data_IF_758124360171
#
_entry.id   IF_758124360171
#
_cell.length_a   1.000
_cell.length_b   1.000
_cell.length_c   1.000
_cell.angle_alpha   90.00
_cell.angle_beta   90.00
_cell.angle_gamma   90.00
#
_symmetry.space_group_name_H-M   'P 1'
#
loop_
_entity.id
_entity.type
_entity.pdbx_description
1 polymer ?
#
# COMPACT_ATOMS: atom_id res chain seq x y z
N UNK A 1 -14.77 24.10 -8.83
CA UNK A 1 -14.77 25.03 -7.63
C UNK A 1 -13.37 24.64 -6.81
N UNK A 2 -12.71 25.45 -6.25
CA UNK A 2 -11.39 25.66 -5.67
C UNK A 2 -11.75 24.83 -4.38
N UNK A 3 -11.25 23.68 -3.90
CA UNK A 3 -11.62 23.30 -2.78
C UNK A 3 -10.11 23.02 -1.45
N UNK A 4 -9.97 24.42 -1.68
CA UNK A 4 -8.61 24.96 -0.38
C UNK A 4 -9.39 25.17 0.69
N UNK A 5 -9.36 24.58 1.64
CA UNK A 5 -9.85 25.11 2.95
C UNK A 5 -8.14 25.68 3.46
N UNK A 6 -8.15 26.54 3.88
CA UNK A 6 -6.58 27.46 3.90
C UNK A 6 -6.34 26.93 5.43
N UNK A 7 -7.21 26.28 6.54
CA UNK A 7 -6.91 25.26 7.54
C UNK A 7 -6.21 23.92 7.16
N UNK A 8 -5.68 23.27 6.11
CA UNK A 8 -5.68 22.12 5.15
C UNK A 8 -3.88 22.30 5.15
N UNK A 9 -3.67 23.20 4.74
CA UNK A 9 -2.24 22.93 4.15
C UNK A 9 -0.85 22.77 5.54
N UNK A 10 -0.92 23.95 6.51
CA UNK A 10 -0.62 23.78 7.60
C UNK A 10 -0.66 22.92 8.56
N UNK A 11 -1.82 22.30 8.80
CA UNK A 11 -1.80 20.95 8.93
C UNK A 11 -1.19 19.60 8.21
N UNK A 12 -1.34 19.80 7.15
CA UNK A 12 -0.67 18.60 6.50
C UNK A 12 0.95 18.43 6.21
N UNK A 13 1.22 19.64 6.11
CA UNK A 13 2.81 20.14 6.57
C UNK A 13 3.39 19.93 7.55
N UNK A 14 3.04 19.85 8.97
CA UNK A 14 3.15 19.40 10.13
C UNK A 14 2.78 17.62 10.17
N UNK A 15 2.21 17.32 9.89
CA UNK A 15 1.49 15.76 9.48
C UNK A 15 2.94 15.03 8.56
N UNK A 16 3.25 15.71 7.36
CA UNK A 16 4.74 15.38 7.04
C UNK A 16 5.87 15.25 7.63
N UNK A 17 6.37 16.50 8.75
CA UNK A 17 7.04 16.65 9.31
C UNK A 17 7.76 15.58 10.27
N UNK A 18 6.04 15.51 10.74
CA UNK A 18 5.88 14.09 12.12
C UNK A 18 6.35 13.08 11.70
N UNK A 19 5.40 12.64 10.15
CA UNK A 19 5.50 11.31 10.21
C UNK A 19 6.80 10.81 9.66
N UNK A 20 7.71 12.11 8.79
CA UNK A 20 9.45 11.85 8.48
C UNK A 20 10.03 11.65 9.69
N UNK A 21 9.93 12.56 10.85
CA UNK A 21 10.78 11.86 12.19
C UNK A 21 10.44 10.55 12.58
N UNK A 22 9.24 10.21 12.73
CA UNK A 22 8.64 8.74 13.11
C UNK A 22 9.43 7.95 12.02
N UNK A 23 9.39 8.01 10.80
CA UNK A 23 10.16 7.35 9.66
C UNK A 23 11.83 7.10 10.09
N UNK A 24 12.09 8.02 10.29
CA UNK A 24 13.34 8.13 11.08
C UNK A 24 14.21 7.75 11.57
N UNK A 25 13.02 7.51 12.72
CA UNK A 25 13.06 6.67 14.70
C UNK A 25 12.79 4.94 13.90
N UNK A 26 11.96 4.89 13.45
CA UNK A 26 11.53 3.52 13.33
C UNK A 26 12.50 2.84 12.54
N UNK A 27 13.95 3.20 11.54
CA UNK A 27 14.82 2.55 11.26
C UNK A 27 15.94 2.43 11.85
N UNK A 28 16.24 3.51 12.86
CA UNK A 28 17.22 4.05 13.87
C UNK A 28 17.97 2.74 13.46
N UNK A 29 19.35 3.17 13.50
CA UNK A 29 20.64 1.78 14.12
C UNK A 29 20.07 0.63 13.51
N UNK A 30 19.43 0.66 12.15
CA UNK A 30 19.07 -0.48 11.60
C UNK A 30 20.24 -1.20 10.38
N UNK A 31 21.07 -2.75 11.06
CA UNK A 31 22.23 -3.06 9.96
C UNK A 31 21.28 -3.89 8.96
N UNK A 32 20.37 -5.10 9.07
CA UNK A 32 19.57 -5.67 8.73
C UNK A 32 17.68 -5.28 8.56
N UNK A 33 17.63 -5.50 7.35
CA UNK A 33 15.88 -5.46 7.32
C UNK A 33 15.14 -6.28 6.52
N UNK A 34 14.15 -6.87 7.12
CA UNK A 34 13.38 -7.73 7.13
C UNK A 34 11.93 -7.70 6.58
N UNK A 35 11.84 -7.65 5.31
CA UNK A 35 10.41 -7.48 4.54
C UNK A 35 9.45 -8.70 4.14
N UNK A 36 8.26 -8.97 4.73
CA UNK A 36 7.18 -9.53 4.15
C UNK A 36 6.38 -8.71 3.80
N UNK A 37 6.64 -8.59 2.13
CA UNK A 37 5.03 -8.41 1.04
C UNK A 37 5.18 -9.56 0.40
N UNK A 38 4.03 -9.36 0.08
CA UNK A 38 3.86 -10.62 -1.17
C UNK A 38 3.98 -10.15 -3.08
N UNK A 39 5.07 -9.09 -2.70
CA UNK A 39 5.05 -8.58 -3.91
C UNK A 39 6.60 -7.72 -3.86
N UNK A 40 7.30 -8.46 -5.40
CA UNK A 40 8.50 -8.04 -5.27
C UNK A 40 8.54 -6.50 -6.01
N UNK A 41 7.78 -5.71 -6.43
CA UNK A 41 7.72 -4.16 -6.58
C UNK A 41 7.64 -3.65 -5.22
N UNK A 42 7.05 -4.63 -4.52
CA UNK A 42 6.49 -3.46 -3.40
C UNK A 42 7.59 -3.60 -2.36
N UNK A 43 8.33 -4.55 -2.45
CA UNK A 43 10.00 -4.65 -2.04
C UNK A 43 10.95 -3.70 -2.31
N UNK A 44 10.83 -3.75 -4.07
CA UNK A 44 11.81 -2.76 -4.37
C UNK A 44 11.24 -1.38 -3.98
N UNK A 45 10.43 -0.98 -3.63
CA UNK A 45 9.82 0.42 -3.32
C UNK A 45 9.78 1.05 -2.34
N UNK A 46 9.72 -0.38 -0.98
CA UNK A 46 10.20 -0.12 0.07
C UNK A 46 11.69 0.30 0.04
N UNK A 47 12.75 -0.61 -0.27
CA UNK A 47 14.02 -0.62 -0.44
C UNK A 47 14.62 1.02 -0.66
N UNK A 48 13.80 1.50 -1.28
CA UNK A 48 13.98 3.20 -2.63
C UNK A 48 13.68 3.62 -1.39
N UNK A 49 12.72 3.54 -1.00
CA UNK A 49 12.38 4.62 -0.10
C UNK A 49 12.97 4.67 1.31
N UNK A 50 13.58 3.36 1.87
CA UNK A 50 14.18 3.31 3.14
C UNK A 50 15.80 4.11 2.46
N UNK A 51 16.15 3.85 1.61
CA UNK A 51 17.42 4.75 1.05
C UNK A 51 17.23 6.27 1.11
N UNK A 52 15.80 6.56 0.41
CA UNK A 52 16.05 7.79 0.10
C UNK A 52 15.77 8.65 1.40
N UNK A 53 14.54 8.02 2.11
CA UNK A 53 14.15 8.95 3.72
C UNK A 53 15.38 8.48 4.70
N UNK A 54 16.01 8.02 4.79
CA UNK A 54 16.95 6.72 6.12
C UNK A 54 18.57 7.18 5.72
N UNK A 55 18.70 6.43 4.49
CA UNK A 55 20.37 6.48 4.09
C UNK A 55 20.87 7.76 2.78
N UNK A 56 19.93 8.82 3.04
CA UNK A 56 19.97 9.78 1.92
C UNK A 56 21.56 9.92 1.29
N UNK A 57 22.74 9.83 2.50
CA UNK A 57 23.78 9.92 2.40
C UNK A 57 24.77 8.80 1.98
N UNK A 58 24.21 7.19 2.41
CA UNK A 58 25.09 6.11 2.48
C UNK A 58 24.04 4.83 1.60
N UNK A 59 25.03 4.59 0.60
CA UNK A 59 24.52 3.28 -0.20
C UNK A 59 24.12 1.94 0.95
N UNK A 60 22.54 1.84 0.88
CA UNK A 60 22.12 1.31 1.91
C UNK A 60 22.04 -0.32 0.51
N UNK A 61 22.91 -1.22 1.34
CA UNK A 61 23.30 -2.29 0.24
C UNK A 61 22.19 -3.52 -0.23
N UNK A 62 22.01 -4.04 -0.89
CA UNK A 62 21.08 -4.98 -0.87
C UNK A 62 21.13 -6.30 -0.36
N UNK A 63 22.33 -6.21 0.15
CA UNK A 63 22.91 -7.93 0.89
C UNK A 63 22.30 -7.40 2.25
N UNK A 64 21.66 -6.01 2.99
CA UNK A 64 21.16 -5.93 4.03
C UNK A 64 19.73 -6.16 4.32
N UNK A 65 18.93 -6.36 3.06
CA UNK A 65 17.50 -6.82 3.00
C UNK A 65 17.13 -7.91 2.32
N UNK A 66 16.51 -8.73 3.17
CA UNK A 66 15.67 -9.87 3.33
C UNK A 66 14.49 -10.04 3.21
N UNK A 67 13.76 -10.41 2.41
CA UNK A 67 12.47 -10.43 1.56
C UNK A 67 12.33 -12.12 2.18
N UNK A 68 11.12 -11.89 3.10
CA UNK A 68 10.73 -13.34 3.89
C UNK A 68 9.23 -13.56 3.33
N UNK A 69 8.81 -14.14 2.40
CA UNK A 69 7.89 -15.30 2.21
C UNK A 69 6.91 -15.76 2.94
N UNK A 70 6.17 -15.47 3.69
CA UNK A 70 4.97 -16.09 4.54
C UNK A 70 4.00 -15.99 4.48
N UNK A 71 3.65 -15.84 3.08
CA UNK A 71 1.83 -15.36 2.44
C UNK A 71 1.02 -16.88 2.67
N UNK A 72 0.02 -16.49 2.93
CA UNK A 72 -0.88 -17.29 3.27
C UNK A 72 -0.96 -17.63 5.08
N UNK A 73 -0.44 -16.85 6.35
CA UNK A 73 -0.83 -17.07 7.27
C UNK A 73 -1.40 -15.56 7.70
N UNK A 74 -1.18 -14.77 7.08
CA UNK A 74 -2.07 -13.52 7.46
C UNK A 74 -3.59 -13.34 8.24
N UNK A 75 -4.22 -12.72 9.05
CA UNK A 75 -5.40 -12.89 8.72
C UNK A 75 -6.54 -12.14 7.70
N UNK A 76 -7.56 -12.55 7.10
CA UNK A 76 -7.91 -11.59 6.30
C UNK A 76 -9.29 -10.90 6.91
N UNK A 77 -8.81 -9.78 7.16
CA UNK A 77 -8.96 -8.32 7.52
C UNK A 77 -9.29 -7.39 6.01
N UNK A 78 -10.33 -6.48 6.32
CA UNK A 78 -10.23 -5.25 5.68
C UNK A 78 -9.55 -4.23 5.78
N UNK A 79 -9.13 -3.93 7.13
CA UNK A 79 -7.49 -3.04 7.58
C UNK A 79 -6.53 -3.65 6.40
N UNK A 80 -5.91 -2.75 5.56
CA UNK A 80 -4.79 -2.63 5.34
C UNK A 80 -3.55 -2.62 6.11
N UNK A 81 -3.34 -1.74 7.28
CA UNK A 81 -3.04 -1.86 8.76
C UNK A 81 -2.57 -3.08 9.97
N UNK A 82 -3.86 -3.84 10.07
CA UNK A 82 -4.39 -5.39 11.03
C UNK A 82 -3.03 -6.55 10.09
N UNK A 83 -3.17 -6.37 8.53
CA UNK A 83 -2.49 -7.59 7.68
C UNK A 83 -1.14 -7.10 7.68
N UNK A 84 -0.49 -5.62 8.03
CA UNK A 84 0.84 -5.22 7.99
C UNK A 84 1.43 -5.78 9.18
N UNK A 85 0.45 -5.06 10.10
CA UNK A 85 1.08 -5.60 12.04
C UNK A 85 1.45 -7.14 12.04
N UNK A 86 0.16 -8.31 11.12
CA UNK A 86 0.27 -9.45 11.06
C UNK A 86 1.71 -9.73 10.03
N UNK A 87 1.78 -9.35 8.94
CA UNK A 87 3.27 -9.62 8.13
C UNK A 87 4.71 -9.54 9.19
N UNK A 88 4.19 -8.24 9.77
CA UNK A 88 5.83 -7.53 10.70
C UNK A 88 5.98 -8.97 11.65
N UNK A 89 4.88 -9.16 12.14
CA UNK A 89 5.11 -10.49 13.41
C UNK A 89 5.62 -11.96 12.96
N UNK A 90 5.34 -12.10 11.84
CA UNK A 90 5.08 -13.39 11.25
C UNK A 90 6.55 -13.54 10.82
N UNK A 91 7.44 -12.17 10.38
CA UNK A 91 8.95 -12.27 10.12
C UNK A 91 9.57 -12.17 10.73
N UNK A 92 9.18 -11.45 12.43
CA UNK A 92 10.15 -11.56 13.81
C UNK A 92 9.88 -12.87 14.24
N UNK A 93 8.73 -13.83 14.04
CA UNK A 93 9.11 -14.72 14.67
C UNK A 93 9.66 -15.90 13.81
N UNK A 94 9.61 -15.71 12.58
CA UNK A 94 10.56 -16.79 11.32
C UNK A 94 11.70 -16.42 12.29
N UNK A 95 12.26 -14.99 11.76
CA UNK A 95 13.38 -15.07 12.63
C UNK A 95 14.06 -15.44 13.86
N UNK A 96 13.12 -15.55 14.76
CA UNK A 96 13.55 -15.70 16.47
C UNK A 96 13.53 -17.86 15.78
N UNK A 97 12.57 -18.13 15.40
CA UNK A 97 12.82 -19.70 15.22
C UNK A 97 14.23 -19.65 14.89
N UNK A 98 14.92 -19.18 13.92
CA UNK A 98 16.32 -19.66 13.38
C UNK A 98 17.08 -19.92 14.68
N UNK A 99 16.81 -18.98 15.47
CA UNK A 99 17.76 -18.49 16.82
C UNK A 99 17.51 -19.81 17.93
N UNK A 100 16.40 -19.82 17.64
CA UNK A 100 15.69 -20.91 18.82
C UNK A 100 16.05 -22.33 18.21
N UNK A 101 17.27 -22.92 18.34
CA UNK A 101 17.50 -24.39 17.63
C UNK A 101 16.66 -25.10 18.63
N UNK A 102 16.19 -25.91 18.47
CA UNK A 102 15.17 -27.16 18.94
C UNK A 102 15.50 -27.55 20.31
N UNK A 103 17.14 -27.44 20.42
CA UNK A 103 17.56 -28.25 21.59
C UNK A 103 18.38 -27.08 22.74
N UNK A 104 18.10 -25.86 22.17
CA UNK A 104 18.85 -24.80 23.11
C UNK A 104 17.75 -23.96 23.13
N UNK A 105 17.28 -24.00 24.86
CA UNK A 105 16.81 -22.38 24.78
C UNK A 105 17.75 -21.00 25.08
N UNK A 106 17.22 -20.03 23.73
CA UNK A 106 18.52 -19.05 24.48
C UNK A 106 17.87 -18.43 25.27
N UNK A 107 18.85 -17.98 25.83
CA UNK A 107 18.53 -16.38 27.17
C UNK A 107 18.24 -15.37 26.37
N UNK A 108 17.14 -14.51 27.17
CA UNK A 108 16.44 -13.32 26.86
C UNK A 108 17.86 -12.68 26.30
N UNK A 109 19.18 -12.65 27.11
CA UNK A 109 19.98 -11.62 26.11
C UNK A 109 20.58 -11.97 25.01
N UNK A 110 20.86 -13.23 24.49
CA UNK A 110 20.46 -13.97 23.22
C UNK A 110 19.93 -13.50 22.39
N UNK A 111 18.34 -13.44 22.91
CA UNK A 111 17.24 -13.01 21.77
C UNK A 111 17.42 -11.27 21.76
N UNK A 112 17.74 -10.87 22.92
CA UNK A 112 17.68 -9.42 22.56
C UNK A 112 19.01 -9.09 22.10
N UNK A 113 20.06 -9.31 22.20
CA UNK A 113 21.24 -9.10 21.26
C UNK A 113 21.20 -9.80 19.95
N UNK A 114 20.48 -10.21 18.94
CA UNK A 114 20.11 -10.89 18.21
C UNK A 114 19.17 -9.78 17.69
N UNK A 115 18.12 -8.93 17.80
CA UNK A 115 17.27 -8.31 17.32
C UNK A 115 17.53 -7.02 17.65
N UNK A 116 18.94 -7.09 18.17
CA UNK A 116 19.20 -5.16 18.25
C UNK A 116 19.86 -5.30 16.62
N UNK A 117 19.03 -4.04 15.44
CA UNK A 117 19.92 -3.53 14.81
C UNK A 117 18.96 -4.44 14.28
N UNK A 118 17.73 -5.11 14.28
CA UNK A 118 17.50 -6.04 13.00
C UNK A 118 15.55 -5.38 12.97
N UNK A 119 15.31 -4.62 11.67
CA UNK A 119 14.14 -4.04 11.53
C UNK A 119 13.31 -5.18 10.06
N UNK A 120 11.82 -5.46 11.14
CA UNK A 120 10.82 -6.22 10.36
C UNK A 120 9.81 -5.00 9.91
N UNK A 121 9.65 -5.03 8.39
CA UNK A 121 8.58 -4.74 8.03
C UNK A 121 7.68 -5.57 7.23
N UNK A 122 6.00 -5.17 8.10
CA UNK A 122 4.97 -6.03 6.90
C UNK A 122 4.48 -4.71 6.47
N UNK A 123 3.93 -4.72 4.77
CA UNK A 123 3.11 -3.80 4.25
C UNK A 123 2.35 -4.61 3.70
N UNK A 124 0.49 -4.01 3.65
CA UNK A 124 -0.41 -4.07 2.69
C UNK A 124 -1.23 -3.09 1.74
N UNK A 125 -2.01 -3.56 0.98
CA UNK A 125 -2.59 -2.21 0.49
C UNK A 125 -3.90 -2.85 0.18
N UNK A 126 -5.01 -2.32 0.55
CA UNK A 126 -6.41 -2.62 0.09
C UNK A 126 -6.66 -2.10 -0.84
N UNK A 127 -7.55 -2.10 -1.97
CA UNK A 127 -8.97 -1.11 -2.67
C UNK A 127 -9.93 -1.38 -2.41
N UNK A 128 -10.65 -0.53 -2.40
CA UNK A 128 -12.34 -0.34 -2.28
C UNK A 128 -13.12 0.68 -3.20
N UNK A 129 -14.20 -0.27 -4.18
CA UNK A 129 -14.39 0.66 -5.09
C UNK A 129 -16.14 1.15 -4.63
N UNK A 130 -16.47 2.24 -4.75
CA UNK A 130 -17.85 2.57 -4.90
C UNK A 130 -18.81 1.72 -5.92
N UNK A 131 -19.71 0.60 -5.66
CA UNK A 131 -21.11 0.47 -5.87
C UNK A 131 -21.79 0.37 -5.59
N UNK A 132 -22.77 1.28 -6.35
CA UNK A 132 -24.12 1.68 -5.74
C UNK A 132 -24.27 2.24 -3.96
N UNK A 133 -23.32 2.91 -4.21
CA UNK A 133 -23.15 4.13 -2.92
C UNK A 133 -22.29 3.54 -1.54
N UNK A 134 -21.99 2.49 -2.03
CA UNK A 134 -20.87 1.30 -0.69
C UNK A 134 -20.06 0.77 -1.55
N UNK A 135 -18.76 0.85 -0.64
CA UNK A 135 -17.38 0.76 -0.88
C UNK A 135 -17.28 -0.34 -0.57
N UNK A 136 -17.12 -1.66 -2.02
CA UNK A 136 -16.81 -2.78 -1.85
C UNK A 136 -15.03 -3.15 -2.05
N UNK A 137 -15.02 -3.95 -1.05
CA UNK A 137 -13.02 -4.29 -0.98
C UNK A 137 -13.49 -5.19 -2.64
N UNK A 138 -11.90 -5.13 -3.53
CA UNK A 138 -11.57 -5.51 -4.15
C UNK A 138 -10.41 -6.40 -4.11
N UNK A 139 -10.91 -7.63 -4.20
CA UNK A 139 -9.68 -8.85 -4.01
C UNK A 139 -9.41 -9.29 -5.09
N UNK A 140 -7.95 -9.68 -5.12
CA UNK A 140 -7.20 -10.65 -5.94
C UNK A 140 -7.78 -11.91 -6.37
N UNK A 141 -7.99 -12.50 -7.94
CA UNK A 141 -8.36 -13.15 -8.66
C UNK A 141 -7.40 -14.73 -8.04
N UNK A 142 -6.23 -14.52 -7.29
CA UNK A 142 -5.37 -15.79 -6.75
C UNK A 142 -5.84 -17.22 -6.18
N UNK A 143 -6.58 -16.40 -5.44
CA UNK A 143 -7.20 -18.01 -4.65
C UNK A 143 -7.89 -18.65 -5.26
N UNK A 144 -8.01 -18.53 -6.42
CA UNK A 144 -9.02 -19.48 -6.81
C UNK A 144 -8.11 -20.12 -8.69
N UNK A 145 -6.77 -19.01 -8.56
CA UNK A 145 -6.37 -19.37 -10.07
C UNK A 145 -4.83 -19.11 -9.85
N UNK A 146 -4.11 -20.72 -10.01
CA UNK A 146 -2.42 -20.46 -9.71
C UNK A 146 -1.55 -19.67 -10.77
N UNK A 147 -1.96 -19.57 -11.93
CA UNK A 147 -0.82 -19.11 -13.19
C UNK A 147 -1.85 -18.48 -14.10
N UNK A 148 -3.33 -18.91 -14.52
CA UNK A 148 -3.80 -18.31 -15.85
C UNK A 148 -4.66 -18.31 -15.45
N UNK A 149 -5.67 -16.88 -15.88
CA UNK A 149 -7.33 -16.45 -15.50
C UNK A 149 -7.81 -17.49 -16.79
N UNK A 150 -8.84 -18.30 -16.56
CA UNK A 150 -9.52 -18.81 -17.62
C UNK A 150 -10.15 -17.65 -18.22
N UNK A 151 -11.02 -18.25 -19.76
CA UNK A 151 -11.31 -16.91 -20.78
C UNK A 151 -12.94 -16.69 -19.71
N UNK A 152 -12.85 -17.24 -19.64
CA UNK A 152 -14.81 -17.10 -19.16
C UNK A 152 -14.47 -16.41 -17.21
N UNK A 153 -13.90 -16.56 -16.89
CA UNK A 153 -13.68 -16.29 -15.78
C UNK A 153 -13.04 -14.27 -15.98
N UNK A 154 -12.14 -14.55 -17.21
CA UNK A 154 -11.57 -13.12 -17.60
C UNK A 154 -12.57 -11.95 -18.33
N UNK A 155 -13.75 -12.98 -19.45
CA UNK A 155 -14.94 -12.39 -19.48
C UNK A 155 -15.74 -11.57 -18.34
N UNK A 156 -15.98 -12.61 -17.81
CA UNK A 156 -17.01 -12.47 -16.41
C UNK A 156 -16.18 -10.83 -15.64
N UNK A 157 -15.01 -10.81 -15.32
CA UNK A 157 -14.36 -9.78 -14.97
C UNK A 157 -14.41 -8.35 -15.50
N UNK A 158 -14.31 -8.47 -17.41
CA UNK A 158 -14.35 -7.18 -18.04
C UNK A 158 -15.91 -7.22 -17.55
N UNK A 159 -16.77 -7.84 -18.08
CA UNK A 159 -18.59 -7.28 -18.04
C UNK A 159 -19.00 -6.72 -16.51
N UNK A 160 -17.74 -6.83 -15.25
CA UNK A 160 -18.34 -6.57 -14.06
C UNK A 160 -17.42 -5.31 -13.79
N UNK A 161 -16.44 -4.91 -14.52
CA UNK A 161 -15.43 -4.18 -14.51
C UNK A 161 -15.80 -2.89 -15.46
N UNK A 162 -16.40 -2.78 -16.17
CA UNK A 162 -17.06 -2.54 -17.54
C UNK A 162 -18.12 -1.57 -16.57
N UNK A 163 -18.85 -2.33 -15.96
CA UNK A 163 -20.26 -1.83 -15.24
C UNK A 163 -19.59 -0.91 -14.59
N UNK A 164 -18.62 -1.37 -13.74
CA UNK A 164 -18.46 -0.15 -12.33
C UNK A 164 -17.43 0.57 -12.90
N UNK A 165 -16.83 0.91 -13.95
CA UNK A 165 -15.50 2.13 -14.35
C UNK A 165 -16.25 2.51 -15.15
N UNK A 166 -16.92 1.58 -16.56
CA UNK A 166 -17.26 2.51 -17.58
C UNK A 166 -18.72 3.15 -17.21
N UNK A 167 -19.72 2.33 -17.26
CA UNK A 167 -20.90 2.91 -16.75
C UNK A 167 -21.92 2.55 -15.15
N UNK A 168 -20.77 3.55 -14.86
CA UNK A 168 -20.94 3.56 -12.84
C UNK A 168 -22.33 3.92 -12.23
N UNK A 169 -23.13 3.25 -11.46
CA UNK A 169 -24.61 4.05 -11.48
C UNK A 169 -24.99 5.26 -11.18
N UNK A 170 -23.72 5.83 -9.82
CA UNK A 170 -24.11 7.32 -9.68
C UNK A 170 -22.92 8.29 -10.53
N UNK A 171 -23.05 7.78 -11.93
CA UNK A 171 -21.86 9.02 -12.92
C UNK A 171 -20.45 9.09 -12.73
N UNK A 172 -20.30 8.45 -12.03
CA UNK A 172 -18.65 8.32 -11.93
C UNK A 172 -18.15 7.41 -10.68
N UNK A 173 -16.67 7.28 -11.19
CA UNK A 173 -16.04 5.77 -10.64
C UNK A 173 -15.21 6.92 -9.39
N UNK A 174 -15.49 6.15 -8.19
CA UNK A 174 -15.00 6.94 -6.60
C UNK A 174 -14.35 5.51 -6.26
N UNK A 175 -12.50 5.49 -6.24
CA UNK A 175 -12.37 4.17 -5.59
C UNK A 175 -11.15 5.19 -4.20
N UNK A 176 -11.12 4.18 -3.43
CA UNK A 176 -10.39 4.44 -2.47
C UNK A 176 -9.14 3.25 -1.97
N UNK A 177 -8.15 3.75 -1.76
CA UNK A 177 -7.13 2.72 -0.96
C UNK A 177 -7.06 2.91 0.01
N UNK A 178 -6.58 1.61 0.50
CA UNK A 178 -6.05 1.87 2.00
C UNK A 178 -4.69 1.01 2.14
N UNK A 179 -3.85 2.06 2.86
CA UNK A 179 -2.15 1.29 2.75
C UNK A 179 -2.08 1.69 3.94
N UNK A 180 -1.21 0.58 4.56
CA UNK A 180 -0.73 -0.36 5.84
C UNK A 180 0.71 -0.61 5.96
N UNK A 181 1.82 -0.16 6.84
CA UNK A 181 3.12 -0.57 7.33
C UNK A 181 3.26 -0.19 8.22
N UNK A 182 3.35 -1.41 9.24
CA UNK A 182 4.02 -2.00 10.69
C UNK A 182 5.39 -2.12 10.38
N UNK A 183 6.08 -1.00 11.82
CA UNK A 183 7.80 -1.58 11.36
C UNK A 183 8.25 -1.98 12.38
N UNK A 184 8.90 -2.94 13.23
CA UNK A 184 9.38 -3.12 14.27
C UNK A 184 10.70 -2.59 14.42
N UNK A 185 11.42 -2.17 15.23
CA UNK A 185 12.90 -2.19 15.85
C UNK A 185 12.86 -1.18 17.18
N UNK A 186 12.67 -2.73 18.22
CA UNK A 186 12.71 -2.08 19.71
C UNK A 186 11.57 -1.96 19.87
N UNK A 187 10.89 -0.56 19.29
CA UNK A 187 9.77 0.08 19.57
C UNK A 187 8.87 -0.74 18.24
N UNK A 188 7.72 -0.63 18.49
CA UNK A 188 6.74 -0.72 16.95
C UNK A 188 5.90 0.41 16.89
N UNK A 189 6.41 0.87 15.31
CA UNK A 189 5.50 2.09 14.48
C UNK A 189 4.70 1.48 13.55
N UNK A 190 3.93 2.68 13.41
CA UNK A 190 2.37 1.99 12.44
C UNK A 190 2.61 3.18 11.57
N UNK A 191 1.97 3.50 10.16
CA UNK A 191 1.32 4.09 9.31
C UNK A 191 0.06 3.75 8.61
N UNK A 192 -0.35 4.66 8.35
CA UNK A 192 -1.36 4.26 8.05
C UNK A 192 -2.58 5.35 6.76
N UNK A 193 -2.28 5.28 5.40
CA UNK A 193 -2.98 6.32 4.51
C UNK A 193 -3.78 5.93 3.96
N UNK A 194 -4.98 6.89 3.39
CA UNK A 194 -5.53 6.52 2.84
C UNK A 194 -5.62 7.61 1.40
N UNK A 195 -5.68 6.91 -0.04
CA UNK A 195 -5.87 7.84 -0.87
C UNK A 195 -7.60 7.36 -1.58
N UNK A 196 -8.23 8.58 -2.03
CA UNK A 196 -9.64 8.35 -2.25
C UNK A 196 -8.97 9.46 -4.01
N UNK A 197 -9.56 8.47 -5.06
CA UNK A 197 -9.54 9.11 -6.10
C UNK A 197 -10.73 9.25 -6.78
N UNK A 198 -11.52 10.44 -7.41
CA UNK A 198 -13.42 10.51 -8.07
C UNK A 198 -12.64 10.80 -9.45
N UNK A 199 -13.06 10.49 -10.08
CA UNK A 199 -13.09 10.35 -11.60
C UNK A 199 -14.63 10.01 -12.30
N UNK A 200 -14.28 11.05 -13.34
CA UNK A 200 -15.74 10.45 -14.50
C UNK A 200 -15.67 9.12 -14.80
N UNK A 201 -16.58 8.52 -15.34
CA UNK A 201 -16.53 7.34 -16.31
C UNK A 201 -15.01 7.31 -17.12
N UNK A 202 -14.51 5.70 -17.01
CA UNK A 202 -13.42 5.44 -18.02
C UNK A 202 -13.77 5.32 -19.57
N UNK A 203 -13.15 5.76 -20.29
CA UNK A 203 -13.06 5.05 -21.81
C UNK A 203 -13.16 3.57 -21.65
N UNK A 204 -14.36 2.70 -22.40
CA UNK A 204 -13.83 1.28 -22.23
C UNK A 204 -12.79 0.86 -23.39
N UNK A 205 -12.18 1.65 -24.41
CA UNK A 205 -10.93 1.03 -25.10
C UNK A 205 -10.43 1.13 -24.19
N UNK A 206 -9.96 1.84 -23.30
CA UNK A 206 -8.95 2.39 -22.37
C UNK A 206 -8.61 1.05 -21.39
N UNK A 207 -10.14 1.14 -20.74
CA UNK A 207 -10.30 0.40 -19.47
C UNK A 207 -9.87 -1.47 -20.45
N UNK A 208 -10.37 -1.84 -21.57
CA UNK A 208 -9.59 -3.13 -22.04
C UNK A 208 -8.16 -3.11 -21.79
N UNK A 209 -7.85 -1.96 -22.40
CA UNK A 209 -6.49 -2.10 -22.92
C UNK A 209 -5.47 -2.65 -21.85
N UNK A 210 -6.14 -1.76 -20.88
CA UNK A 210 -5.44 -2.32 -19.11
C UNK A 210 -5.19 -3.25 -18.60
N UNK A 211 -6.84 -3.52 -18.54
CA UNK A 211 -7.57 -5.28 -18.47
C UNK A 211 -6.38 -6.23 -19.22
N UNK A 212 -6.28 -6.34 -20.72
CA UNK A 212 -5.47 -7.12 -21.45
C UNK A 212 -4.19 -7.05 -21.50
N UNK A 213 -3.43 -6.13 -21.12
CA UNK A 213 -1.95 -6.06 -20.22
C UNK A 213 -2.10 -6.54 -18.59
N UNK A 214 -2.56 -6.25 -17.90
CA UNK A 214 -2.81 -6.82 -16.68
C UNK A 214 -2.97 -8.23 -17.14
N UNK A 215 -3.73 -9.11 -17.77
CA UNK A 215 -3.52 -10.38 -18.05
C UNK A 215 -2.41 -10.79 -18.84
N UNK A 216 -2.22 -10.00 -19.53
CA UNK A 216 -0.83 -10.73 -19.86
C UNK A 216 0.64 -10.71 -18.93
N UNK A 217 0.47 -9.76 -18.58
CA UNK A 217 1.82 -9.76 -17.38
C UNK A 217 1.38 -10.65 -15.85
N UNK A 218 0.18 -10.92 -15.83
CA UNK A 218 -0.35 -12.15 -14.84
C UNK A 218 -0.97 -10.67 -13.32
N UNK A 219 -0.54 -9.76 -13.85
CA UNK A 219 -1.11 -8.90 -12.81
C UNK A 219 -2.63 -8.87 -12.32
N UNK A 220 -3.32 -9.44 -13.21
CA UNK A 220 -4.73 -9.43 -12.45
C UNK A 220 -5.10 -10.46 -11.54
N UNK A 221 -3.86 -11.24 -11.48
CA UNK A 221 -4.16 -12.58 -9.87
C UNK A 221 -3.23 -12.05 -9.15
N UNK A 222 -2.02 -11.31 -9.20
CA UNK A 222 -1.23 -10.33 -8.06
C UNK A 222 -1.85 -9.19 -7.58
N UNK A 223 -2.52 -8.43 -8.04
CA UNK A 223 -3.62 -7.02 -7.70
C UNK A 223 -4.69 -6.99 -6.89
N UNK A 224 -5.11 -6.38 -6.13
CA UNK A 224 -6.23 -6.46 -5.28
C UNK A 224 -7.14 -5.19 -6.30
N UNK A 225 -6.43 -4.57 -7.56
CA UNK A 225 -7.38 -3.79 -8.55
C UNK A 225 -7.55 -4.71 -9.67
N UNK A 226 -7.25 -5.72 -9.49
CA UNK A 226 -7.21 -6.44 -11.18
C UNK A 226 -6.28 -5.97 -12.42
N UNK A 227 -5.77 -4.97 -12.34
CA UNK A 227 -5.44 -4.02 -13.03
C UNK A 227 -4.50 -2.79 -12.36
N UNK A 228 -3.87 -2.32 -13.68
CA UNK A 228 -2.96 -1.00 -12.64
C UNK A 228 -4.12 0.28 -13.18
N UNK A 229 -5.09 0.23 -11.88
CA UNK A 229 -6.58 1.00 -12.05
C UNK A 229 -6.24 2.51 -11.76
N UNK A 230 -5.13 2.85 -11.01
CA UNK A 230 -4.75 3.94 -10.95
C UNK A 230 -3.97 4.78 -11.60
N UNK A 231 -2.81 4.12 -12.69
CA UNK A 231 -2.70 4.27 -13.81
C UNK A 231 -3.78 4.57 -14.85
N UNK A 232 -4.62 3.54 -15.18
CA UNK A 232 -5.68 3.68 -16.24
C UNK A 232 -6.58 5.07 -15.91
N UNK A 233 -6.80 5.18 -14.61
CA UNK A 233 -7.45 6.37 -13.77
C UNK A 233 -6.76 7.73 -14.35
N UNK A 234 -5.57 7.79 -14.33
CA UNK A 234 -4.59 8.90 -14.46
C UNK A 234 -4.55 8.99 -15.52
N UNK A 235 -4.43 8.31 -16.61
CA UNK A 235 -4.31 8.25 -18.41
C UNK A 235 -5.78 8.31 -18.96
N UNK A 236 -6.87 7.99 -18.27
CA UNK A 236 -8.15 8.54 -18.79
C UNK A 236 -8.44 10.36 -18.78
N UNK A 237 -7.64 10.74 -18.22
CA UNK A 237 -7.64 12.09 -17.77
C UNK A 237 -9.00 12.83 -17.66
N UNK A 238 -9.52 11.84 -16.50
CA UNK A 238 -11.18 12.47 -16.13
C UNK A 238 -11.19 12.58 -14.60
N UNK A 239 -9.83 12.61 -13.67
CA UNK A 239 -10.10 12.74 -12.72
C UNK A 239 -10.53 13.97 -11.90
N UNK A 240 -11.25 13.99 -11.39
CA UNK A 240 -12.40 15.32 -10.37
C UNK A 240 -11.71 16.20 -9.16
N UNK A 241 -11.80 15.10 -8.29
CA UNK A 241 -10.81 15.31 -7.49
C UNK A 241 -9.79 13.57 -6.70
N UNK A 242 -8.79 14.48 -5.87
CA UNK A 242 -8.04 13.69 -5.56
C UNK A 242 -7.75 13.92 -3.54
N UNK A 243 -7.81 13.28 -2.59
CA UNK A 243 -7.52 13.07 -1.45
C UNK A 243 -6.58 11.85 -0.89
N UNK A 244 -5.61 12.91 -0.10
CA UNK A 244 -4.94 11.40 0.53
C UNK A 244 -5.49 12.02 2.42
N UNK A 245 -5.32 11.46 2.81
CA UNK A 245 -5.62 10.94 4.19
C UNK A 245 -4.59 10.27 5.20
N UNK A 246 -3.97 10.70 5.93
CA UNK A 246 -2.97 10.66 6.97
C UNK A 246 -3.40 9.59 8.16
N UNK A 247 -2.82 9.24 8.85
CA UNK A 247 -3.31 8.48 10.08
C UNK A 247 -3.19 9.92 10.98
N UNK A 248 -2.07 10.84 11.14
CA UNK A 248 -1.93 11.80 11.46
C UNK A 248 -3.02 12.71 11.32
N UNK A 249 -3.19 13.27 10.35
CA UNK A 249 -4.62 13.92 10.20
C UNK A 249 -5.92 13.22 10.10
N UNK A 250 -6.28 12.33 10.49
CA UNK A 250 -7.39 11.33 10.76
C UNK A 250 -7.28 11.67 11.94
N UNK A 251 -6.28 11.29 13.25
CA UNK A 251 -6.45 11.97 14.43
C UNK A 251 -6.59 13.15 14.80
N UNK A 252 -5.95 13.96 14.07
CA UNK A 252 -7.08 15.57 14.21
C UNK A 252 -8.33 15.74 13.82
N UNK A 253 -9.07 14.59 13.22
CA UNK A 253 -10.45 14.33 13.28
C UNK A 253 -10.97 15.42 11.66
N UNK A 254 -9.51 15.02 10.82
CA UNK A 254 -9.71 15.34 8.74
C UNK A 254 -10.45 14.00 8.15
N UNK A 255 -11.32 14.23 7.14
CA UNK A 255 -11.55 13.06 6.31
C UNK A 255 -11.48 13.31 5.40
N UNK A 256 -11.78 12.14 4.43
CA UNK A 256 -11.59 12.21 3.03
C UNK A 256 -12.24 13.36 2.48
N UNK A 257 -13.31 13.63 2.27
CA UNK A 257 -14.14 14.46 1.92
C UNK A 257 -13.60 16.28 2.34
N UNK A 258 -13.16 16.43 3.30
CA UNK A 258 -12.14 17.75 4.10
C UNK A 258 -11.00 17.82 3.16
N UNK A 259 -10.11 16.72 2.56
CA UNK A 259 -8.83 16.78 2.19
C UNK A 259 -8.88 16.53 0.63
N UNK A 260 -10.21 16.62 -0.20
CA UNK A 260 -10.15 16.24 -1.41
C UNK A 260 -9.81 17.47 -1.93
N UNK A 261 -8.99 17.82 -3.19
CA UNK A 261 -8.22 18.80 -4.17
C UNK A 261 -8.31 18.30 -5.59
N UNK A 262 -8.38 19.19 -5.86
CA UNK A 262 -8.35 19.43 -7.46
C UNK A 262 -6.84 18.35 -8.01
N UNK A 263 -7.07 17.98 -9.03
CA UNK A 263 -5.84 16.83 -9.11
C UNK A 263 -4.49 17.90 -10.16
N UNK A 264 -3.78 18.13 -9.20
CA UNK A 264 -2.20 18.47 -9.82
C UNK A 264 -1.56 17.48 -10.00
N UNK A 265 -0.40 17.59 -10.78
CA UNK A 265 0.70 17.44 -10.97
C UNK A 265 1.40 16.23 -10.25
N UNK A 266 1.53 17.00 -8.71
CA UNK A 266 2.33 16.70 -7.63
C UNK A 266 1.30 15.95 -7.14
N UNK A 267 -0.17 15.99 -6.74
CA UNK A 267 -0.74 15.30 -5.97
C UNK A 267 -1.12 14.00 -6.58
N UNK A 268 -1.09 13.93 -8.12
CA UNK A 268 -1.33 12.63 -8.60
C UNK A 268 -0.27 11.48 -8.91
N UNK A 269 0.87 12.36 -8.70
CA UNK A 269 2.36 11.41 -8.56
C UNK A 269 2.51 11.09 -7.42
N UNK A 270 2.11 12.08 -6.06
CA UNK A 270 1.97 11.21 -4.87
C UNK A 270 0.99 10.42 -4.56
N UNK A 271 -0.22 10.31 -4.72
CA UNK A 271 -1.14 9.52 -5.36
C UNK A 271 0.02 8.01 -5.85
N UNK A 272 -0.09 7.89 -7.28
CA UNK A 272 0.72 6.94 -7.64
C UNK A 272 1.49 6.08 -6.98
N UNK A 273 2.52 6.92 -6.20
CA UNK A 273 3.54 6.60 -5.42
C UNK A 273 3.02 5.73 -4.64
N UNK A 274 2.04 6.52 -3.67
CA UNK A 274 1.61 5.82 -2.65
C UNK A 274 0.81 4.74 -2.89
N UNK A 275 0.06 4.34 -3.61
CA UNK A 275 -0.90 3.29 -4.02
C UNK A 275 0.35 1.99 -4.68
N UNK A 276 1.38 2.16 -5.61
CA UNK A 276 2.14 1.52 -6.29
C UNK A 276 3.21 0.92 -5.41
N UNK A 277 3.71 1.49 -4.53
CA UNK A 277 3.95 1.00 -3.00
C UNK A 277 3.47 0.73 -1.94
N UNK A 278 2.80 0.81 -1.59
CA UNK A 278 2.02 0.84 -0.25
C UNK A 278 2.79 1.61 0.39
N UNK A 279 3.48 2.52 0.06
CA UNK A 279 4.05 3.43 1.04
C UNK A 279 3.06 4.93 1.40
N UNK A 280 2.94 4.87 2.57
CA UNK A 280 2.57 6.61 3.60
C UNK A 280 3.46 7.32 2.36
N UNK A 281 2.54 8.48 2.08
CA UNK A 281 2.95 9.75 1.41
C UNK A 281 4.38 10.36 2.69
N UNK A 282 5.82 10.75 2.27
CA UNK A 282 6.60 11.26 3.28
C UNK A 282 6.95 12.41 2.71
N UNK A 283 6.59 13.09 1.67
CA UNK A 283 7.72 14.41 0.75
C UNK A 283 7.68 15.49 1.87
#
# INVERSE_FOLDING_TARGET
>A
MNFYSPEIIPAEQQSRKERKLAWLEAFREMELLFINSGNAHKLAAIYKLIGEIIYPDQSFSENQVFSVDLNGNEPMDPSALIVAHSKMLLSEIQQLSYVLKPNRLATQEEVQEFMKRKVFVGADGNSFLEVNGEFVQQHKLDRKYSEKIPDEAFIKLLLETTKNYCFPANGRVRILWDLGIAVKNGAEHSFHDQVEVISRPIDPELLWQYLLQARENGLILKSNLHFAAIECLIENAGIESVAILSQENRNKGLTLKKMRQSPTAELLEAALRAVLTDIAYVS
#
